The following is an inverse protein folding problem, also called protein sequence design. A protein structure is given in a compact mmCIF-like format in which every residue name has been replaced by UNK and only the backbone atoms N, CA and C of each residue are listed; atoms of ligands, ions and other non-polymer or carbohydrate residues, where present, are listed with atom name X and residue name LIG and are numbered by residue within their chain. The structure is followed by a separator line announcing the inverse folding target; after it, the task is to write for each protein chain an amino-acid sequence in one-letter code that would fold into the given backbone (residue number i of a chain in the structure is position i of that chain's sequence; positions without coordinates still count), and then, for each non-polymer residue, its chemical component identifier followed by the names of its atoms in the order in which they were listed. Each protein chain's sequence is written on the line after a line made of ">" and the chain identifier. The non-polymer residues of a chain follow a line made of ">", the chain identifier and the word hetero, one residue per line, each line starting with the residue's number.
data_IF_237172293548
#
_entry.id   IF_237172293548
#
_cell.length_a   1.000
_cell.length_b   1.000
_cell.length_c   1.000
_cell.angle_alpha   90.00
_cell.angle_beta   90.00
_cell.angle_gamma   90.00
#
_symmetry.space_group_name_H-M   'P 1'
#
loop_
_entity.id
_entity.type
_entity.pdbx_description
1 polymer ?
#
# COMPACT_ATOMS: atom_id res chain seq x y z
N UNK A 1 5.76 14.87 -1.80
CA UNK A 1 5.18 13.77 -1.27
C UNK A 1 3.70 14.14 -1.09
N UNK A 2 3.70 15.33 -0.02
CA UNK A 2 2.19 15.97 0.15
C UNK A 2 1.14 15.72 -0.63
N UNK A 3 1.62 16.24 -1.96
CA UNK A 3 0.58 15.85 -3.00
C UNK A 3 -0.02 14.70 -3.12
N UNK A 4 0.43 13.58 -3.09
CA UNK A 4 0.19 12.28 -3.23
C UNK A 4 -1.16 11.79 -2.06
N UNK A 5 -0.54 12.03 -0.92
CA UNK A 5 -1.57 12.02 0.69
C UNK A 5 -2.71 12.91 0.22
N UNK A 6 -2.53 13.92 -0.27
CA UNK A 6 -3.82 15.16 -0.15
C UNK A 6 -5.04 14.62 -1.70
N UNK A 7 -4.26 13.98 -2.30
CA UNK A 7 -5.00 13.55 -3.81
C UNK A 7 -5.70 11.97 -2.73
N UNK A 8 -5.05 10.82 -2.26
CA UNK A 8 -5.90 9.69 -1.65
C UNK A 8 -6.68 10.18 -0.59
N UNK A 9 -6.52 11.39 0.33
CA UNK A 9 -7.43 11.72 1.43
C UNK A 9 -8.60 12.50 0.99
N UNK A 10 -8.33 13.15 -0.33
CA UNK A 10 -9.44 13.47 -0.60
C UNK A 10 -10.06 12.61 -1.54
N UNK A 11 -10.00 11.74 -1.63
CA UNK A 11 -10.83 10.39 -2.52
C UNK A 11 -11.87 9.51 -1.73
N UNK A 12 -11.46 9.89 -0.49
CA UNK A 12 -11.96 8.44 0.87
C UNK A 12 -13.37 8.80 0.75
N UNK A 13 -13.89 9.87 0.79
CA UNK A 13 -15.28 9.91 0.88
C UNK A 13 -16.09 9.88 -0.42
N UNK A 14 -15.43 9.88 -1.76
CA UNK A 14 -16.18 9.13 -2.65
C UNK A 14 -16.11 7.50 -2.76
N UNK A 15 -14.90 7.06 -2.42
CA UNK A 15 -14.54 5.53 -2.38
C UNK A 15 -15.47 4.54 -1.39
N UNK A 16 -15.90 5.26 -0.49
CA UNK A 16 -16.77 5.28 0.56
C UNK A 16 -18.23 5.15 0.08
N UNK A 17 -18.64 5.76 -0.43
CA UNK A 17 -19.88 6.31 -1.13
C UNK A 17 -20.20 5.30 -2.24
N UNK A 18 -19.61 5.41 -3.37
CA UNK A 18 -20.11 4.59 -4.59
C UNK A 18 -20.17 3.29 -4.32
N UNK A 19 -19.49 2.38 -3.49
CA UNK A 19 -19.43 1.00 -2.91
C UNK A 19 -20.85 0.95 -2.03
N UNK A 20 -21.56 1.93 -1.04
CA UNK A 20 -22.51 1.68 -0.70
C UNK A 20 -23.61 2.13 -1.68
N UNK A 21 -23.63 2.71 -2.62
CA UNK A 21 -24.78 3.43 -3.52
C UNK A 21 -24.75 2.02 -4.67
N UNK A 22 -23.60 1.50 -5.12
CA UNK A 22 -23.83 0.05 -6.20
C UNK A 22 -24.31 -1.59 -5.19
N UNK A 23 -24.07 -1.25 -3.80
CA UNK A 23 -24.68 -2.73 -3.02
C UNK A 23 -26.13 -2.42 -2.67
N UNK A 24 -26.35 -1.11 -2.24
CA UNK A 24 -28.17 -0.78 -2.19
C UNK A 24 -28.86 -1.41 -3.28
N UNK A 25 -28.43 -1.03 -4.41
CA UNK A 25 -28.86 -1.55 -6.19
C UNK A 25 -29.06 -3.01 -6.00
N UNK A 26 -27.88 -3.25 -6.40
CA UNK A 26 -27.54 -4.98 -6.35
C UNK A 26 -28.08 -5.96 -5.48
N UNK A 27 -28.12 -6.00 -4.31
CA UNK A 27 -28.53 -6.23 -3.25
C UNK A 27 -30.22 -6.51 -3.37
N UNK A 28 -30.45 -5.59 -3.79
CA UNK A 28 -32.41 -5.46 -4.43
C UNK A 28 -32.70 -6.32 -5.52
N UNK A 29 -31.89 -6.48 -6.20
CA UNK A 29 -31.71 -6.98 -7.34
C UNK A 29 -31.35 -8.34 -7.17
N UNK A 30 -30.56 -8.87 -6.88
CA UNK A 30 -30.20 -10.34 -6.34
C UNK A 30 -30.95 -10.94 -5.75
N UNK A 31 -30.71 -9.88 -4.68
CA UNK A 31 -31.60 -10.77 -3.13
C UNK A 31 -30.73 -11.73 -2.64
N UNK A 32 -29.15 -11.50 -2.04
CA UNK A 32 -28.45 -12.70 -1.55
C UNK A 32 -28.68 -12.92 -0.26
N UNK A 33 -28.36 -14.37 -0.30
CA UNK A 33 -28.24 -14.50 1.54
C UNK A 33 -27.81 -14.01 2.57
N UNK A 34 -26.57 -13.89 1.97
CA UNK A 34 -25.28 -13.05 3.10
C UNK A 34 -26.11 -11.69 3.27
N UNK A 35 -25.60 -11.42 4.66
CA UNK A 35 -26.00 -9.73 4.92
C UNK A 35 -25.32 -8.56 4.39
N UNK A 36 -26.10 -7.73 4.36
CA UNK A 36 -25.74 -6.25 3.39
C UNK A 36 -24.51 -5.99 3.49
N UNK A 37 -23.78 -5.64 4.97
CA UNK A 37 -22.53 -5.54 5.16
C UNK A 37 -21.26 -6.33 4.79
N UNK A 38 -21.94 -7.37 4.80
CA UNK A 38 -20.57 -8.26 4.48
C UNK A 38 -20.17 -7.94 2.62
N UNK A 39 -21.57 -7.58 2.24
CA UNK A 39 -21.20 -6.96 0.71
C UNK A 39 -20.60 -6.17 0.36
N UNK A 40 -21.34 -4.66 1.22
CA UNK A 40 -20.49 -3.80 1.43
C UNK A 40 -18.98 -3.75 1.34
N UNK A 41 -18.64 -4.34 3.06
CA UNK A 41 -16.99 -4.33 2.93
C UNK A 41 -16.14 -4.92 1.89
N UNK A 42 -17.18 -6.08 0.90
CA UNK A 42 -16.61 -6.55 0.21
C UNK A 42 -15.98 -5.87 -1.30
N UNK A 43 -17.81 -5.45 -1.92
CA UNK A 43 -17.01 -4.35 -2.57
C UNK A 43 -16.53 -3.04 -2.49
N UNK A 44 -16.38 -2.77 -0.98
CA UNK A 44 -15.57 -1.59 -0.80
C UNK A 44 -13.92 -1.79 -1.01
N UNK A 45 -13.69 -3.00 -0.66
CA UNK A 45 -12.59 -3.95 -0.85
C UNK A 45 -11.96 -3.49 -1.88
N UNK A 46 -12.98 -4.29 -2.75
CA UNK A 46 -12.83 -4.25 -4.49
C UNK A 46 -12.27 -2.47 -5.10
N UNK A 47 -13.11 -2.00 -4.87
CA UNK A 47 -12.90 -0.19 -5.03
C UNK A 47 -11.88 0.18 -4.80
N UNK A 48 -11.43 0.04 -3.55
CA UNK A 48 -10.06 -0.01 -3.06
C UNK A 48 -9.18 -0.38 -3.87
N UNK A 49 -9.11 -1.65 -4.29
CA UNK A 49 -7.97 -2.55 -5.23
C UNK A 49 -8.07 -1.89 -6.66
N UNK A 50 -9.06 -1.73 -7.39
CA UNK A 50 -9.26 -0.61 -8.27
C UNK A 50 -8.62 0.53 -8.61
N UNK A 51 -9.39 1.20 -7.47
CA UNK A 51 -8.50 2.35 -7.29
C UNK A 51 -7.30 2.10 -7.71
N UNK A 52 -6.44 1.89 -6.70
CA UNK A 52 -4.66 2.07 -6.44
C UNK A 52 -4.44 1.21 -7.75
N UNK A 53 -4.56 0.04 -8.65
CA UNK A 53 -4.70 0.34 -10.12
C UNK A 53 -4.52 1.19 -10.73
N UNK A 54 -5.59 2.08 -10.95
CA UNK A 54 -5.87 3.27 -11.50
C UNK A 54 -4.73 4.10 -11.33
N UNK A 55 -4.09 4.17 -10.29
CA UNK A 55 -3.19 5.05 -9.89
C UNK A 55 -2.39 4.57 -10.81
N UNK A 56 -1.63 3.16 -10.20
CA UNK A 56 -0.76 2.81 -10.80
C UNK A 56 -0.62 2.84 -12.64
N UNK A 57 -1.95 2.63 -13.14
CA UNK A 57 -1.85 2.98 -14.70
C UNK A 57 -1.47 4.03 -14.87
N UNK A 58 -2.23 5.09 -14.45
CA UNK A 58 -1.99 6.47 -14.83
C UNK A 58 -0.37 7.42 -14.63
N UNK A 59 0.26 6.26 -13.82
CA UNK A 59 1.59 6.96 -13.70
C UNK A 59 2.74 6.31 -14.72
N UNK A 60 2.13 4.98 -14.65
CA UNK A 60 3.41 4.02 -16.02
C UNK A 60 2.60 4.89 -17.63
N UNK A 61 1.43 5.04 -17.82
CA UNK A 61 0.49 5.24 -18.94
C UNK A 61 0.90 6.73 -19.33
N UNK A 62 0.73 6.61 -20.86
CA UNK A 62 0.44 8.33 -20.95
C UNK A 62 -1.26 8.35 -20.79
N UNK A 63 -1.54 9.91 -20.39
CA UNK A 63 -2.46 10.02 -20.11
C UNK A 63 -3.81 9.67 -20.83
N UNK A 64 -3.69 9.82 -22.53
CA UNK A 64 -4.04 9.78 -23.96
C UNK A 64 -4.31 7.48 -23.82
N UNK A 65 -3.80 7.46 -23.11
CA UNK A 65 -3.52 5.35 -23.55
C UNK A 65 -4.52 4.86 -22.19
N UNK A 66 -4.00 5.58 -20.99
CA UNK A 66 -4.40 5.23 -19.45
C UNK A 66 -5.94 4.49 -19.22
N UNK A 67 -6.75 5.12 -20.02
CA UNK A 67 -8.37 4.74 -19.88
C UNK A 67 -8.38 3.24 -20.67
N UNK A 68 -7.71 2.98 -21.89
CA UNK A 68 -7.80 1.71 -22.89
C UNK A 68 -7.26 1.16 -22.12
N UNK A 69 -5.62 1.38 -21.90
CA UNK A 69 -5.00 -0.35 -20.47
C UNK A 69 -5.86 -0.84 -19.71
N UNK A 70 -6.61 0.28 -18.48
CA UNK A 70 -7.03 0.31 -17.52
C UNK A 70 -8.32 -0.61 -18.14
N UNK A 71 -9.56 -0.61 -18.79
CA UNK A 71 -10.44 -1.23 -19.72
C UNK A 71 -9.94 -2.71 -19.93
N UNK A 72 -8.91 -2.50 -20.61
CA UNK A 72 -8.21 -3.77 -21.13
C UNK A 72 -7.73 -4.83 -20.17
N UNK A 73 -6.96 -4.23 -19.04
CA UNK A 73 -6.34 -4.81 -17.79
C UNK A 73 -7.84 -5.22 -17.18
N UNK A 74 -8.57 -4.70 -16.70
CA UNK A 74 -10.10 -5.29 -16.00
C UNK A 74 -10.59 -6.81 -17.04
N UNK A 75 -10.94 -6.39 -18.18
CA UNK A 75 -11.07 -7.32 -18.78
C UNK A 75 -10.32 -8.78 -19.15
N UNK A 76 -8.86 -8.49 -18.76
CA UNK A 76 -8.38 -9.60 -18.56
C UNK A 76 -8.21 -10.46 -17.17
N UNK A 77 -8.53 -9.21 -15.78
CA UNK A 77 -8.73 -10.17 -14.76
C UNK A 77 -10.01 -10.64 -15.03
N UNK A 78 -10.94 -10.38 -15.65
CA UNK A 78 -12.36 -10.89 -15.67
C UNK A 78 -12.32 -12.17 -16.23
N UNK A 79 -11.52 -12.68 -17.14
CA UNK A 79 -11.11 -13.49 -17.70
C UNK A 79 -10.44 -14.43 -17.07
N UNK A 80 -9.75 -14.21 -16.13
CA UNK A 80 -9.06 -15.40 -14.98
C UNK A 80 -9.82 -15.15 -13.76
N UNK A 81 -10.97 -14.64 -13.87
CA UNK A 81 -11.60 -14.11 -12.79
C UNK A 81 -12.30 -16.13 -11.71
N UNK A 82 -11.89 -16.96 -12.62
CA UNK A 82 -12.09 -18.83 -12.62
C UNK A 82 -13.44 -18.78 -12.45
N UNK A 83 -14.10 -17.99 -12.71
CA UNK A 83 -15.85 -19.28 -13.28
C UNK A 83 -15.68 -19.58 -14.34
N UNK A 84 -15.25 -19.21 -15.30
CA UNK A 84 -15.02 -19.85 -16.91
C UNK A 84 -13.94 -19.28 -17.49
N UNK A 85 -12.43 -19.69 -17.90
CA UNK A 85 -12.28 -21.20 -17.07
C UNK A 85 -12.43 -21.42 -15.62
N UNK A 86 -12.42 -22.48 -15.06
CA UNK A 86 -12.06 -22.74 -13.76
C UNK A 86 -10.95 -22.41 -13.04
N UNK A 87 -10.59 -22.24 -12.27
CA UNK A 87 -9.78 -22.44 -11.34
C UNK A 87 -8.97 -23.86 -11.13
N UNK A 88 -9.31 -24.71 -11.43
CA UNK A 88 -9.07 -25.96 -11.24
C UNK A 88 -8.68 -26.46 -13.32
N UNK A 89 -8.82 -25.77 -13.73
CA UNK A 89 -8.35 -26.34 -15.44
C UNK A 89 -7.31 -25.23 -15.44
N UNK A 90 -7.13 -23.74 -14.89
CA UNK A 90 -6.20 -23.14 -14.87
C UNK A 90 -4.88 -23.72 -14.25
N UNK A 91 -4.87 -24.25 -12.90
CA UNK A 91 -3.87 -24.33 -12.07
C UNK A 91 -3.06 -25.82 -12.93
N UNK A 92 -3.21 -25.91 -13.98
CA UNK A 92 -2.58 -27.09 -14.16
C UNK A 92 -1.07 -26.45 -14.60
N UNK A 93 -0.97 -25.88 -15.55
CA UNK A 93 0.14 -25.36 -15.36
C UNK A 93 0.43 -23.63 -14.43
N UNK A 94 2.47 -23.74 -14.35
CA UNK A 94 2.70 -23.08 -13.85
C UNK A 94 2.47 -21.66 -14.28
N UNK A 95 2.23 -21.50 -15.32
CA UNK A 95 2.20 -19.99 -15.65
C UNK A 95 1.00 -19.23 -15.99
N UNK A 96 0.05 -19.77 -16.08
CA UNK A 96 -1.55 -19.97 -15.70
C UNK A 96 -1.58 -19.62 -13.84
N UNK A 97 -0.97 -20.52 -13.50
CA UNK A 97 -1.15 -20.41 -12.15
C UNK A 97 -0.84 -19.25 -11.35
N UNK A 98 0.33 -18.66 -11.80
CA UNK A 98 0.54 -17.12 -11.45
C UNK A 98 0.19 -16.19 -12.07
N UNK A 99 -0.41 -15.94 -13.35
CA UNK A 99 -1.68 -15.28 -13.99
C UNK A 99 -3.20 -15.07 -13.20
N UNK A 100 -3.49 -15.92 -12.60
CA UNK A 100 -4.22 -16.68 -12.17
C UNK A 100 -4.63 -15.84 -10.39
N UNK A 101 -3.45 -16.13 -9.77
CA UNK A 101 -2.97 -15.69 -8.62
C UNK A 101 -3.08 -14.46 -8.56
N UNK A 102 -2.44 -13.96 -9.09
CA UNK A 102 -2.00 -12.56 -9.35
C UNK A 102 -3.33 -11.49 -9.80
N UNK A 103 -4.69 -12.06 -10.37
CA UNK A 103 -5.86 -11.34 -10.60
C UNK A 103 -6.48 -10.73 -9.61
N UNK A 104 -7.06 -9.32 -8.90
CA UNK A 104 -7.75 -9.41 -8.47
C UNK A 104 -9.18 -9.48 -8.21
N UNK A 105 -9.76 -9.66 -9.12
CA UNK A 105 -10.89 -9.92 -9.78
C UNK A 105 -11.16 -11.99 -9.06
N UNK A 106 -9.93 -12.86 -9.55
CA UNK A 106 -10.19 -13.91 -9.16
C UNK A 106 -10.46 -13.86 -7.47
N UNK A 107 -9.81 -13.52 -6.62
CA UNK A 107 -10.16 -13.49 -5.02
C UNK A 107 -11.29 -12.88 -4.54
N UNK A 108 -11.94 -11.92 -5.52
CA UNK A 108 -12.70 -10.90 -4.88
C UNK A 108 -14.28 -12.13 -5.10
N UNK A 109 -14.40 -12.61 -6.44
CA UNK A 109 -14.88 -13.49 -6.86
C UNK A 109 -15.02 -15.00 -6.03
N UNK A 110 -13.85 -15.36 -5.68
CA UNK A 110 -14.05 -16.17 -5.02
C UNK A 110 -14.36 -16.28 -3.41
N UNK A 111 -14.33 -14.77 -3.07
CA UNK A 111 -14.45 -14.20 -1.81
C UNK A 111 -15.88 -14.17 -1.42
N UNK A 112 -16.94 -13.24 -2.59
CA UNK A 112 -17.79 -13.70 -2.90
C UNK A 112 -18.71 -14.72 -3.22
N UNK A 113 -18.35 -15.71 -3.73
CA UNK A 113 -18.54 -17.20 -3.75
C UNK A 113 -18.67 -18.05 -2.59
N UNK A 114 -17.42 -17.54 -1.46
CA UNK A 114 -17.31 -18.22 -0.21
C UNK A 114 -18.23 -17.78 0.92
N UNK A 115 -18.39 -16.44 0.68
CA UNK A 115 -19.48 -15.97 1.64
C UNK A 115 -20.97 -16.52 1.14
N UNK A 116 -21.45 -16.84 0.43
CA UNK A 116 -22.73 -17.10 -0.09
C UNK A 116 -22.86 -18.31 0.16
N UNK A 117 -21.98 -19.38 -0.03
CA UNK A 117 -22.03 -20.47 0.45
C UNK A 117 -22.05 -21.33 1.93
N UNK A 118 -21.31 -20.14 2.88
CA UNK A 118 -21.44 -20.27 3.79
C UNK A 118 -22.78 -20.42 4.29
N UNK A 119 -23.90 -19.72 4.25
CA UNK A 119 -25.32 -19.52 4.43
C UNK A 119 -25.96 -20.67 3.92
N UNK A 120 -25.77 -21.24 2.70
CA UNK A 120 -26.23 -22.43 2.20
C UNK A 120 -26.08 -23.64 2.66
N UNK A 121 -24.53 -23.41 3.64
CA UNK A 121 -24.12 -24.64 4.38
C UNK A 121 -25.06 -24.76 5.76
N UNK A 122 -24.95 -23.80 6.77
CA UNK A 122 -26.12 -23.57 7.50
C UNK A 122 -27.71 -24.57 7.31
N UNK A 123 -27.71 -24.11 6.11
CA UNK A 123 -29.17 -24.60 5.52
C UNK A 123 -29.18 -26.48 5.11
N UNK A 124 -28.02 -27.12 5.47
CA UNK A 124 -28.24 -28.49 5.13
C UNK A 124 -27.29 -29.14 3.66
N UNK A 125 -27.87 -28.28 3.04
CA UNK A 125 -27.05 -28.24 1.44
C UNK A 125 -25.99 -28.98 1.33
N UNK A 126 -25.81 -30.15 0.01
CA UNK A 126 -24.79 -30.25 -0.54
C UNK A 126 -23.72 -29.62 -1.15
N UNK A 127 -23.32 -28.74 0.01
CA UNK A 127 -22.48 -27.09 -0.63
C UNK A 127 -20.49 -27.78 -1.29
N UNK A 128 -20.21 -28.95 -0.40
CA UNK A 128 -18.92 -29.17 -0.88
C UNK A 128 -18.54 -29.87 -2.84
N UNK A 129 -19.61 -30.65 -3.58
CA UNK A 129 -19.26 -30.75 -4.35
C UNK A 129 -18.83 -29.47 -5.14
N UNK A 130 -20.27 -27.87 -4.82
CA UNK A 130 -20.11 -26.68 -5.79
C UNK A 130 -18.78 -26.19 -5.91
N UNK A 131 -18.13 -26.73 -4.33
CA UNK A 131 -16.87 -25.99 -4.28
C UNK A 131 -15.72 -26.45 -4.95
N UNK A 132 -15.52 -27.78 -5.04
CA UNK A 132 -14.68 -28.48 -5.24
C UNK A 132 -14.95 -28.26 -6.98
N UNK A 133 -15.89 -28.54 -7.77
CA UNK A 133 -15.79 -27.96 -8.74
C UNK A 133 -15.68 -26.90 -9.40
N UNK A 134 -15.54 -25.75 -8.80
CA UNK A 134 -14.65 -24.83 -9.16
C UNK A 134 -12.96 -24.76 -8.70
N UNK A 135 -12.74 -25.35 -7.96
CA UNK A 135 -11.51 -25.34 -7.21
C UNK A 135 -11.33 -24.16 -6.32
N UNK A 136 -12.37 -23.74 -5.28
CA UNK A 136 -12.19 -22.60 -4.36
C UNK A 136 -12.35 -23.98 -2.87
N UNK A 137 -11.51 -22.47 -1.89
CA UNK A 137 -11.32 -23.14 -0.73
C UNK A 137 -12.41 -22.57 0.71
N UNK A 138 -12.78 -22.84 1.44
CA UNK A 138 -13.49 -22.65 2.70
C UNK A 138 -12.41 -21.72 3.62
N UNK A 139 -10.84 -21.63 3.34
CA UNK A 139 -10.33 -20.86 3.99
C UNK A 139 -10.22 -19.48 3.19
N UNK A 140 -10.17 -19.07 1.70
CA UNK A 140 -10.57 -18.33 1.53
C UNK A 140 -11.50 -17.34 1.71
N UNK A 141 -12.30 -17.17 2.45
CA UNK A 141 -13.08 -16.23 3.08
C UNK A 141 -12.48 -15.55 3.92
N UNK A 142 -10.86 -16.05 4.55
CA UNK A 142 -10.28 -15.03 5.15
C UNK A 142 -9.00 -14.63 4.16
N UNK A 143 -8.71 -15.50 3.61
CA UNK A 143 -7.13 -15.19 2.61
C UNK A 143 -7.58 -14.47 1.83
N UNK A 144 -8.73 -14.28 0.92
CA UNK A 144 -9.07 -13.46 -0.21
C UNK A 144 -8.91 -11.87 0.19
N UNK A 145 -9.73 -11.62 1.09
CA UNK A 145 -9.93 -9.89 1.96
C UNK A 145 -8.07 -9.54 2.31
N UNK A 146 -7.22 -10.56 2.61
CA UNK A 146 -6.03 -10.48 3.49
C UNK A 146 -4.82 -9.86 1.94
N UNK A 147 -5.31 -11.04 0.56
CA UNK A 147 -4.83 -10.52 -0.75
C UNK A 147 -5.01 -9.42 -1.34
N UNK A 148 -6.36 -8.69 -1.17
CA UNK A 148 -6.91 -8.15 -1.89
C UNK A 148 -5.96 -7.26 -1.04
N UNK A 149 -6.19 -6.69 -0.28
CA UNK A 149 -5.01 -5.54 0.73
C UNK A 149 -3.88 -5.33 0.42
N UNK A 150 -2.94 -6.78 0.04
CA UNK A 150 -1.78 -6.92 -0.06
C UNK A 150 -1.81 -6.46 -1.76
N UNK A 151 -2.73 -7.10 -2.24
CA UNK A 151 -2.28 -6.48 -3.78
C UNK A 151 -2.58 -4.64 -3.56
N UNK A 152 -3.64 -4.36 -3.26
CA UNK A 152 -3.46 -2.85 -2.45
C UNK A 152 -2.33 -2.21 -2.58
N UNK A 153 -1.79 -2.88 -1.92
CA UNK A 153 -0.40 -2.41 -1.16
C UNK A 153 0.74 -2.39 -2.02
N UNK A 154 0.98 -3.18 -3.09
CA UNK A 154 2.00 -3.28 -3.78
C UNK A 154 1.90 -2.27 -4.74
N UNK A 155 0.27 -2.35 -5.63
CA UNK A 155 0.24 -1.23 -6.38
C UNK A 155 0.31 -0.10 -5.59
N UNK A 156 0.25 0.55 -4.43
CA UNK A 156 0.25 1.64 -4.08
C UNK A 156 1.79 1.75 -4.18
N UNK A 157 2.47 1.23 -3.38
CA UNK A 157 3.93 1.02 -3.42
C UNK A 157 4.76 1.40 -5.07
N UNK A 158 4.47 0.56 -5.51
CA UNK A 158 4.46 0.90 -7.16
C UNK A 158 4.17 2.11 -7.70
N UNK A 159 3.09 2.57 -7.66
CA UNK A 159 2.96 3.99 -8.08
C UNK A 159 3.38 4.90 -7.20
N UNK A 160 3.77 4.87 -5.80
CA UNK A 160 4.61 6.03 -5.72
C UNK A 160 6.26 5.75 -6.31
N UNK A 161 6.71 4.50 -6.35
CA UNK A 161 7.73 4.52 -6.69
C UNK A 161 7.95 4.82 -7.97
N UNK A 162 6.79 4.66 -9.15
CA UNK A 162 6.93 5.29 -10.45
C UNK A 162 6.78 6.81 -10.50
N UNK A 163 6.00 7.38 -9.57
CA UNK A 163 5.84 9.16 -9.07
C UNK A 163 7.48 9.67 -9.04
N UNK A 164 8.15 8.54 -7.84
CA UNK A 164 9.42 9.36 -7.34
C UNK A 164 10.47 8.92 -8.40
N UNK A 165 10.23 8.24 -9.70
CA UNK A 165 11.18 8.10 -10.58
C UNK A 165 10.54 8.86 -11.95
N UNK A 166 9.43 9.05 -12.06
CA UNK A 166 9.13 10.59 -13.45
C UNK A 166 9.54 11.87 -12.51
N UNK A 167 9.53 12.34 -11.31
CA UNK A 167 9.74 13.46 -11.24
C UNK A 167 11.71 13.36 -11.25
N UNK A 168 12.39 14.29 -12.28
CA UNK A 168 13.79 14.10 -11.95
C UNK A 168 14.69 15.18 -11.31
N UNK A 169 13.99 15.92 -11.00
CA UNK A 169 14.42 17.10 -9.92
C UNK A 169 14.06 16.42 -8.22
N UNK A 170 13.12 15.38 -8.16
CA UNK A 170 12.54 14.68 -7.18
C UNK A 170 14.15 13.84 -6.70
N UNK A 171 14.45 12.75 -7.98
CA UNK A 171 15.69 11.49 -8.00
C UNK A 171 16.79 12.27 -7.85
N UNK A 172 16.87 13.41 -8.80
CA UNK A 172 18.41 14.64 -8.04
C UNK A 172 18.26 14.97 -6.04
N UNK A 173 17.56 14.99 -5.33
CA UNK A 173 17.18 15.21 -3.71
C UNK A 173 17.29 14.03 -3.63
N UNK A 174 16.98 12.90 -4.01
CA UNK A 174 17.38 11.52 -3.37
C UNK A 174 18.56 11.26 -3.13
N UNK A 175 19.41 11.78 -4.75
CA UNK A 175 20.70 11.33 -4.76
C UNK A 175 21.58 11.89 -4.32
N UNK A 176 21.17 13.46 -3.68
CA UNK A 176 21.94 14.08 -2.65
C UNK A 176 21.96 14.12 -1.56
N UNK A 177 20.94 13.60 -1.16
CA UNK A 177 20.49 13.00 0.68
C UNK A 177 21.04 12.22 1.29
N UNK A 178 21.27 10.71 -0.36
CA UNK A 178 21.56 9.71 -0.27
C UNK A 178 23.60 9.91 -0.40
N UNK A 179 24.13 10.79 -0.36
CA UNK A 179 25.32 10.76 -0.77
C UNK A 179 25.73 11.75 0.53
N UNK A 180 24.88 12.01 0.88
CA UNK A 180 25.18 12.88 2.54
C UNK A 180 24.97 11.78 3.35
N UNK A 181 23.97 10.94 3.82
CA UNK A 181 24.14 9.77 4.92
C UNK A 181 25.07 8.88 4.85
N UNK A 182 25.55 8.73 3.31
CA UNK A 182 26.62 7.44 3.20
C UNK A 182 27.86 8.54 3.72
N UNK A 183 28.21 9.69 3.30
CA UNK A 183 29.55 10.48 4.49
C UNK A 183 28.93 10.63 6.02
N UNK A 184 28.20 10.76 6.11
CA UNK A 184 28.28 11.31 7.77
C UNK A 184 28.32 9.87 8.47
N UNK A 185 27.69 8.71 7.30
CA UNK A 185 28.06 7.28 7.83
C UNK A 185 29.82 6.86 8.09
N UNK A 186 30.11 7.59 6.75
CA UNK A 186 31.60 7.07 6.31
C UNK A 186 32.30 8.19 7.96
N UNK A 187 32.15 9.55 8.74
CA UNK A 187 32.83 9.64 9.41
C UNK A 187 32.74 9.06 10.62
N UNK A 188 31.64 8.88 11.06
CA UNK A 188 31.05 8.15 12.38
C UNK A 188 31.96 6.83 12.32
N UNK A 189 32.02 6.11 10.89
CA UNK A 189 33.01 5.02 11.41
C UNK A 189 34.11 5.51 11.57
N UNK A 190 34.63 5.91 11.00
CA UNK A 190 36.88 6.43 11.44
C UNK A 190 36.16 7.27 12.40
N UNK A 191 35.34 7.85 13.22
CA UNK A 191 35.86 8.04 14.49
C UNK A 191 35.83 6.98 15.43
N UNK A 192 35.36 5.64 15.56
CA UNK A 192 34.71 4.91 16.55
C UNK A 192 36.01 3.37 15.72
N UNK A 193 36.53 3.66 15.05
CA UNK A 193 37.98 3.17 14.46
C UNK A 193 39.37 3.70 15.27
N UNK A 194 39.16 5.08 15.07
CA UNK A 194 39.99 5.76 15.97
C UNK A 194 39.99 5.38 17.63
N UNK A 195 38.85 5.91 18.18
CA UNK A 195 38.48 5.54 19.92
C UNK A 195 38.79 3.78 20.13
N UNK A 196 38.51 3.29 18.79
CA UNK A 196 38.71 1.72 19.20
C UNK A 196 40.55 0.75 18.96
N UNK A 197 41.37 2.38 18.81
CA UNK A 197 42.69 2.27 18.66
C UNK A 197 43.31 2.15 19.36
N UNK A 198 42.37 2.70 20.98
CA UNK A 198 43.54 2.72 22.05
C UNK A 198 43.41 1.56 23.26
N UNK A 199 43.46 0.36 22.80
CA UNK A 199 43.54 -0.99 23.49
C UNK A 199 44.66 -0.88 24.68
N UNK A 200 45.66 0.44 24.96
CA UNK A 200 46.55 0.34 25.90
C UNK A 200 46.52 0.96 27.43
N UNK A 201 45.24 1.98 27.42
CA UNK A 201 45.48 2.90 28.67
C UNK A 201 44.75 2.90 29.50
N UNK A 202 43.35 1.91 29.45
CA UNK A 202 42.25 1.89 30.35
C UNK A 202 42.60 0.46 31.33
N UNK A 203 43.93 0.40 31.71
CA UNK A 203 44.28 -1.07 32.41
C UNK A 203 44.62 -0.30 33.77
N UNK A 204 45.01 1.42 33.80
CA UNK A 204 45.47 1.66 34.90
C UNK A 204 44.46 2.98 35.64
N UNK A 205 43.51 3.18 35.08
CA UNK A 205 42.82 4.07 35.83
C UNK A 205 41.48 3.41 36.11
N UNK A 206 41.49 1.98 36.16
CA UNK A 206 39.74 1.64 37.08
C UNK A 206 40.10 1.26 38.53
N UNK A 207 41.48 1.56 39.10
CA UNK A 207 41.66 2.21 40.27
C UNK A 207 41.74 3.18 41.46
N UNK A 208 41.78 4.35 40.67
CA UNK A 208 42.26 5.61 41.51
C UNK A 208 40.63 6.16 41.09
N UNK A 209 39.49 5.98 40.42
CA UNK A 209 38.39 6.16 40.02
C UNK A 209 36.76 5.44 41.35
N UNK A 210 37.56 4.33 42.28
CA UNK A 210 36.39 4.61 43.15
C UNK A 210 36.62 5.19 44.11
N UNK A 211 37.54 5.60 44.83
CA UNK A 211 37.60 7.03 45.58
C UNK A 211 36.68 8.33 45.18
N UNK A 212 36.63 8.84 44.17
CA UNK A 212 35.76 9.97 44.03
C UNK A 212 34.66 10.19 43.23
N UNK A 213 33.74 8.75 43.48
CA UNK A 213 32.25 8.87 43.05
C UNK A 213 31.38 8.70 44.33
N UNK A 214 31.77 9.57 45.03
CA UNK A 214 31.29 9.89 46.85
C UNK A 214 30.36 11.47 46.72
N UNK A 215 31.12 12.26 45.78
CA UNK A 215 30.55 13.66 45.98
C UNK A 215 30.71 14.17 44.26
N UNK A 216 29.74 14.40 44.22
CA UNK A 216 29.34 15.29 43.08
C UNK A 216 27.92 14.79 41.61
N UNK A 217 26.99 15.13 42.41
CA UNK A 217 26.09 15.14 42.37
C UNK A 217 25.57 16.60 42.17
N UNK A 218 25.50 17.54 41.29
CA UNK A 218 24.92 18.64 41.07
C UNK A 218 25.06 19.41 39.69
N UNK A 219 23.85 20.03 39.51
CA UNK A 219 24.11 21.36 38.37
C UNK A 219 24.05 20.59 37.13
N UNK A 220 23.00 20.90 35.90
CA UNK A 220 23.08 21.79 35.04
C UNK A 220 23.76 21.60 33.62
N UNK A 221 22.67 22.03 32.69
CA UNK A 221 21.67 23.29 31.91
C UNK A 221 21.38 22.88 30.97
N UNK A 222 19.79 23.16 31.26
CA UNK A 222 19.20 23.31 29.69
C UNK A 222 20.02 24.46 28.63
N UNK A 223 20.15 24.29 27.47
CA UNK A 223 20.03 25.41 26.51
C UNK A 223 20.63 24.74 25.14
N UNK A 224 19.72 24.63 24.33
CA UNK A 224 20.20 24.67 22.92
C UNK A 224 18.69 23.85 21.76
N UNK A 225 17.97 24.58 21.69
CA UNK A 225 16.30 24.51 20.84
C UNK A 225 15.76 25.83 20.89
N UNK A 226 16.80 26.54 20.35
CA UNK A 226 16.15 27.86 19.90
C UNK A 226 16.98 27.99 18.48
N UNK A 227 16.67 27.33 17.35
CA UNK A 227 17.44 28.27 15.88
C UNK A 227 16.64 27.19 14.75
N UNK A 228 15.45 27.31 14.14
CA UNK A 228 14.89 27.26 12.70
C UNK A 228 12.91 27.14 12.87
N UNK A 229 13.44 28.84 13.11
CA UNK A 229 11.74 29.39 12.51
C UNK A 229 12.04 30.27 11.42
N UNK A 230 12.63 30.42 11.04
CA UNK A 230 12.43 31.79 9.99
C UNK A 230 12.61 31.38 8.31
N UNK A 231 12.03 30.72 7.32
CA UNK A 231 11.59 31.27 6.31
C UNK A 231 10.06 30.94 5.53
N UNK A 232 9.34 32.36 6.10
CA UNK A 232 8.51 32.17 5.31
C UNK A 232 8.25 33.30 4.12
N UNK A 233 8.46 32.57 3.26
CA UNK A 233 8.31 33.46 1.97
C UNK A 233 7.11 33.56 0.89
N UNK A 234 6.90 34.62 0.99
CA UNK A 234 5.88 35.37 0.59
C UNK A 234 5.24 35.03 -0.77
N UNK A 235 4.25 34.03 -0.82
CA UNK A 235 3.65 34.02 -2.05
C UNK A 235 2.67 34.80 -2.69
N UNK A 236 3.26 35.44 -4.01
CA UNK A 236 2.16 36.42 -4.59
C UNK A 236 1.57 35.38 -5.92
N UNK A 237 0.46 35.81 -5.49
CA UNK A 237 -0.60 34.57 -6.68
C UNK A 237 -0.53 35.26 -7.73
N UNK A 238 -0.91 34.89 -9.39
CA UNK A 238 -0.66 35.40 -10.55
C UNK A 238 -1.93 36.08 -10.91
N UNK A 239 -1.64 37.34 -11.94
CA UNK A 239 -2.87 38.01 -12.45
C UNK A 239 -3.65 37.18 -13.42
N UNK A 240 -4.61 36.90 -13.06
CA UNK A 240 -5.58 36.43 -14.00
C UNK A 240 -5.80 37.27 -15.35
N UNK A 241 -5.05 36.97 -16.93
CA UNK A 241 -5.34 37.47 -18.00
C UNK A 241 -6.81 37.71 -18.30
N UNK A 242 -7.83 37.90 -18.52
CA UNK A 242 -9.01 38.25 -19.57
C UNK A 242 -8.65 38.11 -20.61
N UNK A 243 -8.79 36.96 -21.29
CA UNK A 243 -8.82 36.76 -22.46
C UNK A 243 -10.16 36.86 -22.89
N UNK A 244 -10.81 38.09 -23.82
CA UNK A 244 -11.91 38.42 -24.45
C UNK A 244 -11.86 37.63 -25.81
N UNK A 245 -12.52 36.58 -26.16
CA UNK A 245 -12.88 36.57 -27.99
C UNK A 245 -14.67 35.84 -27.65
#
# INVERSE_FOLDING_TARGET
>A
MSYFLGKLTGEIPSLLIYPLVFVTFWYILVNPEAEFYTYYGLFLLFEIVFSSLGYFISVFVQRTHAEFVGVMYIILCALLGGVQPTVRTMSKEWYTLVLVCSSPVRWAVELMYTVEIRKYQESNQNVATALENYGFSYKAYYISPIILIAITIIFLVLSFVGLVMRDPQAVERIKTLTRVYIRKGKRKLKKLKSERKKPGDYVFQQESEIQVLEDGEESESDEDDELLLQQDEVYQPPSMQQDQQ
#
